data_IF_066260980486
#
_entry.id   IF_066260980486
#
_cell.length_a   1.000
_cell.length_b   1.000
_cell.length_c   1.000
_cell.angle_alpha   90.00
_cell.angle_beta   90.00
_cell.angle_gamma   90.00
#
_symmetry.space_group_name_H-M   'P 1'
#
loop_
_entity.id
_entity.type
_entity.pdbx_description
1 polymer ?
#
# COMPACT_ATOMS: atom_id res chain seq x y z
N UNK A 1 -63.30 -0.60 -30.24
CA UNK A 1 -62.78 -0.04 -29.54
C UNK A 1 -61.72 -0.14 -28.19
N UNK A 2 -60.36 -0.53 -29.37
CA UNK A 2 -59.82 -1.42 -28.16
C UNK A 2 -58.74 0.07 -28.03
N UNK A 3 -58.15 -0.17 -26.72
CA UNK A 3 -57.01 0.79 -25.78
C UNK A 3 -55.80 0.25 -25.97
N UNK A 4 -55.18 0.50 -26.54
CA UNK A 4 -53.68 -0.16 -26.80
C UNK A 4 -52.82 0.80 -25.62
N UNK A 5 -52.57 0.10 -24.69
CA UNK A 5 -51.97 0.09 -23.22
C UNK A 5 -50.17 0.26 -23.99
N UNK A 6 -49.65 1.34 -24.04
CA UNK A 6 -47.78 1.46 -24.25
C UNK A 6 -47.22 1.47 -22.71
N UNK A 7 -46.52 0.52 -22.79
CA UNK A 7 -45.73 0.38 -21.35
C UNK A 7 -44.68 0.84 -21.87
N UNK A 8 -44.19 2.37 -21.31
CA UNK A 8 -43.21 2.46 -20.79
C UNK A 8 -42.24 2.42 -20.66
N UNK A 9 -41.04 1.23 -21.00
CA UNK A 9 -39.79 0.96 -20.04
C UNK A 9 -39.01 1.99 -19.89
N UNK A 10 -38.88 1.99 -18.49
CA UNK A 10 -37.86 3.30 -18.54
C UNK A 10 -36.18 2.96 -18.32
N UNK A 11 -35.54 3.22 -19.41
CA UNK A 11 -34.27 2.93 -19.32
C UNK A 11 -33.53 3.80 -18.23
N UNK A 12 -33.19 3.77 -16.96
CA UNK A 12 -32.11 4.35 -16.26
C UNK A 12 -30.94 3.87 -16.73
N UNK A 13 -30.77 5.35 -17.20
CA UNK A 13 -28.78 5.12 -17.95
C UNK A 13 -28.11 5.36 -15.97
N UNK A 14 -27.72 4.02 -15.92
CA UNK A 14 -26.57 4.80 -14.87
C UNK A 14 -25.11 5.45 -15.43
N UNK A 15 -25.09 6.25 -15.21
CA UNK A 15 -24.03 7.60 -15.34
C UNK A 15 -23.07 6.92 -14.52
N UNK A 16 -22.24 5.76 -15.08
CA UNK A 16 -20.82 5.83 -14.71
C UNK A 16 -19.67 6.79 -14.78
N UNK A 17 -19.72 7.60 -14.21
CA UNK A 17 -18.96 8.70 -13.90
C UNK A 17 -17.29 7.97 -14.42
N UNK A 18 -16.25 7.44 -15.60
CA UNK A 18 -15.39 7.16 -15.93
C UNK A 18 -14.92 8.57 -15.81
N UNK A 19 -13.83 8.66 -14.35
CA UNK A 19 -13.32 10.07 -14.27
C UNK A 19 -11.98 10.01 -14.81
N UNK A 20 -11.95 10.35 -15.75
CA UNK A 20 -11.09 10.46 -16.93
C UNK A 20 -10.06 10.79 -16.28
N UNK A 21 -8.59 9.98 -15.91
CA UNK A 21 -7.48 10.58 -15.11
C UNK A 21 -7.10 11.63 -16.53
N UNK A 22 -6.82 13.06 -15.34
CA UNK A 22 -5.83 14.04 -16.67
C UNK A 22 -4.71 14.01 -16.98
N UNK A 23 -4.88 13.36 -18.09
CA UNK A 23 -3.21 13.21 -18.65
C UNK A 23 -2.37 14.67 -18.80
N UNK A 24 -1.54 15.13 -17.67
CA UNK A 24 -1.07 15.95 -17.57
C UNK A 24 0.36 15.86 -18.04
N UNK A 25 0.35 16.44 -19.25
CA UNK A 25 1.64 16.33 -20.39
C UNK A 25 2.62 17.12 -19.72
N UNK A 26 3.52 16.79 -18.36
CA UNK A 26 4.74 17.53 -17.97
C UNK A 26 5.86 16.84 -18.65
N UNK A 27 6.77 17.88 -19.60
CA UNK A 27 7.77 17.54 -20.16
C UNK A 27 8.62 16.91 -20.32
N UNK A 28 9.05 16.43 -18.60
CA UNK A 28 10.72 16.51 -18.30
C UNK A 28 10.58 15.28 -17.58
N UNK A 29 9.58 14.69 -16.38
CA UNK A 29 9.48 13.85 -15.81
C UNK A 29 8.87 12.69 -15.76
N UNK A 30 8.58 11.62 -15.78
CA UNK A 30 8.52 10.40 -16.14
C UNK A 30 7.84 10.01 -14.44
N UNK A 31 8.61 10.60 -12.94
CA UNK A 31 8.48 10.33 -12.26
C UNK A 31 7.44 10.81 -11.74
N UNK A 32 6.34 9.50 -10.98
CA UNK A 32 4.89 9.98 -10.54
C UNK A 32 4.85 8.93 -8.47
N UNK A 33 4.12 9.75 -7.86
CA UNK A 33 3.23 8.86 -6.97
C UNK A 33 2.00 8.29 -7.45
N UNK A 34 1.67 7.45 -7.03
CA UNK A 34 0.57 6.66 -7.47
C UNK A 34 0.40 5.92 -6.04
N UNK A 35 -0.88 6.29 -5.17
CA UNK A 35 -1.70 6.82 -4.35
C UNK A 35 -3.05 5.78 -4.47
N UNK A 36 -3.02 4.90 -3.17
CA UNK A 36 -3.92 3.96 -3.35
C UNK A 36 -5.18 4.50 -2.28
N UNK A 37 -6.63 5.10 -2.56
CA UNK A 37 -7.70 5.22 -1.85
C UNK A 37 -8.64 3.83 -1.68
N UNK A 38 -9.17 3.85 -0.41
CA UNK A 38 -10.41 2.90 0.12
C UNK A 38 -10.82 3.77 0.64
N UNK A 39 -12.66 3.33 0.19
CA UNK A 39 -13.62 3.98 0.99
C UNK A 39 -13.87 3.70 2.26
N UNK A 40 -13.05 4.58 2.89
CA UNK A 40 -13.67 4.56 4.64
C UNK A 40 -13.21 5.78 4.78
N UNK A 41 -13.88 6.51 6.42
CA UNK A 41 -13.46 7.24 6.98
C UNK A 41 -12.73 7.15 8.45
N UNK A 42 -11.77 7.24 7.90
CA UNK A 42 -10.72 7.70 8.96
C UNK A 42 -9.88 8.89 8.95
N UNK A 43 -9.67 9.62 10.11
CA UNK A 43 -8.64 10.49 10.11
C UNK A 43 -7.55 10.26 10.16
N UNK A 44 -6.97 11.24 9.06
CA UNK A 44 -5.11 10.35 8.60
C UNK A 44 -4.46 11.85 8.65
N UNK A 45 -3.30 12.04 8.52
CA UNK A 45 -2.46 12.76 7.99
C UNK A 45 -1.05 12.57 7.01
N UNK A 46 -1.46 12.66 6.05
CA UNK A 46 -0.46 12.53 5.50
C UNK A 46 1.13 13.93 5.47
N UNK A 47 2.49 13.24 5.87
CA UNK A 47 3.61 13.65 6.17
C UNK A 47 5.01 13.68 5.55
N UNK A 48 5.71 14.65 5.20
CA UNK A 48 6.92 14.20 4.82
C UNK A 48 8.37 15.22 4.64
N UNK A 49 9.22 14.50 4.70
CA UNK A 49 10.21 15.42 5.19
C UNK A 49 11.88 14.85 4.54
N UNK A 50 12.52 15.92 4.37
CA UNK A 50 14.07 15.18 3.85
C UNK A 50 15.13 14.95 5.34
N UNK A 51 15.43 13.69 5.07
CA UNK A 51 16.65 13.10 6.32
C UNK A 51 15.52 12.39 7.22
N UNK A 52 16.33 11.14 8.01
CA UNK A 52 15.73 10.45 8.32
C UNK A 52 15.05 10.70 10.06
N UNK A 53 16.71 11.37 10.66
CA UNK A 53 15.67 12.26 12.06
C UNK A 53 14.91 12.97 12.28
N UNK A 54 14.50 13.77 10.76
CA UNK A 54 12.89 14.80 10.87
C UNK A 54 12.29 13.73 10.78
N UNK A 55 12.20 12.62 10.04
CA UNK A 55 10.79 11.29 9.83
C UNK A 55 10.54 11.07 11.70
N UNK A 56 11.78 10.74 11.96
CA UNK A 56 11.63 10.10 13.36
C UNK A 56 10.81 11.24 14.24
N UNK A 57 11.43 12.18 14.29
CA UNK A 57 10.66 13.75 14.77
C UNK A 57 9.41 13.18 14.81
N UNK A 58 8.81 13.48 13.27
CA UNK A 58 7.58 13.30 13.10
C UNK A 58 6.51 12.18 13.35
N UNK A 59 7.18 10.69 13.42
CA UNK A 59 6.70 9.52 14.14
C UNK A 59 6.17 9.81 15.41
N UNK A 60 7.22 10.06 16.20
CA UNK A 60 6.76 10.39 17.80
C UNK A 60 6.16 11.42 17.75
N UNK A 61 6.06 12.81 16.76
CA UNK A 61 4.90 13.82 17.06
C UNK A 61 3.37 12.93 17.01
N UNK A 62 3.03 12.51 15.96
CA UNK A 62 2.04 11.67 15.39
C UNK A 62 1.26 10.22 16.49
N UNK A 63 1.99 9.55 16.83
CA UNK A 63 2.44 8.86 18.27
C UNK A 63 1.91 9.37 19.45
N UNK A 64 2.26 10.77 19.69
CA UNK A 64 1.26 11.43 20.85
C UNK A 64 0.35 11.95 20.40
N UNK A 65 0.13 12.10 19.63
CA UNK A 65 -1.05 12.62 18.90
C UNK A 65 -2.52 11.53 18.75
N UNK A 66 -2.57 10.25 18.66
CA UNK A 66 -2.70 8.89 19.34
C UNK A 66 -3.37 8.22 17.22
N UNK A 67 -1.93 9.21 16.30
CA UNK A 67 -2.09 8.42 14.91
C UNK A 67 -0.77 7.56 15.14
N UNK A 68 -1.05 6.23 14.39
CA UNK A 68 -0.32 4.97 14.05
C UNK A 68 -0.02 5.23 12.56
N UNK A 69 1.39 4.77 12.68
CA UNK A 69 2.12 4.87 11.18
C UNK A 69 1.26 3.31 10.06
N UNK A 70 0.45 3.54 8.78
CA UNK A 70 -0.82 2.91 8.53
C UNK A 70 0.43 2.75 6.82
N UNK A 71 1.29 3.56 6.32
CA UNK A 71 2.21 3.28 5.71
C UNK A 71 3.85 4.13 5.51
N UNK A 72 4.64 3.98 4.94
CA UNK A 72 5.56 4.80 4.57
C UNK A 72 6.24 4.16 3.27
N UNK A 73 7.05 5.08 2.86
CA UNK A 73 7.60 5.28 1.62
C UNK A 73 8.92 6.41 1.69
N UNK A 74 10.18 5.57 0.73
CA UNK A 74 11.06 6.72 0.54
C UNK A 74 11.00 7.03 -0.80
N UNK A 75 10.69 8.12 -1.32
CA UNK A 75 11.11 8.79 -2.55
C UNK A 75 11.50 10.40 -3.05
N UNK A 76 12.29 10.17 -4.28
CA UNK A 76 12.88 11.77 -4.92
C UNK A 76 13.07 12.72 -3.55
N UNK A 77 14.09 11.77 -2.54
CA UNK A 77 14.69 12.29 -1.46
C UNK A 77 14.06 12.51 -0.42
N UNK A 78 13.01 12.48 -0.09
CA UNK A 78 11.74 12.53 0.84
C UNK A 78 11.20 11.26 1.55
N UNK A 79 11.38 11.55 2.71
CA UNK A 79 10.51 10.43 3.61
C UNK A 79 8.82 10.90 3.54
N UNK A 80 8.22 10.13 3.13
CA UNK A 80 6.65 10.12 3.65
C UNK A 80 6.39 8.99 4.49
N UNK A 81 5.03 9.68 5.06
CA UNK A 81 4.33 8.61 6.18
C UNK A 81 3.20 9.03 6.25
N UNK A 82 2.16 8.37 5.91
CA UNK A 82 0.57 7.89 6.14
C UNK A 82 0.81 7.82 8.05
N UNK A 83 -0.26 8.40 8.72
CA UNK A 83 -0.30 8.01 10.01
C UNK A 83 -2.26 8.13 9.73
N UNK A 84 -2.73 7.00 10.44
CA UNK A 84 -4.00 6.79 10.56
C UNK A 84 -4.34 7.20 12.09
N UNK A 85 -5.67 7.85 12.72
CA UNK A 85 -6.25 7.74 13.59
C UNK A 85 -6.56 6.03 13.89
N UNK A 86 -6.01 5.20 15.11
CA UNK A 86 -6.92 4.14 15.10
C UNK A 86 -7.70 4.63 16.16
N UNK A 87 -8.39 3.19 16.19
CA UNK A 87 -9.34 2.99 17.52
C UNK A 87 -9.00 2.25 18.79
N UNK A 88 -7.62 1.22 18.28
CA UNK A 88 -7.53 0.36 19.17
C UNK A 88 -6.19 1.21 19.79
N UNK A 89 -5.27 0.05 20.84
CA UNK A 89 -4.36 0.60 21.44
C UNK A 89 -3.28 -0.25 21.10
N UNK A 90 -3.12 0.43 19.74
CA UNK A 90 -1.74 -0.34 19.24
C UNK A 90 -1.00 -0.07 19.18
N UNK A 91 0.06 -0.77 19.95
CA UNK A 91 1.35 -0.74 20.23
C UNK A 91 2.45 -0.96 18.81
N UNK A 92 2.26 0.42 18.56
CA UNK A 92 3.33 0.73 17.35
C UNK A 92 5.25 0.54 18.04
N UNK A 93 5.91 -0.01 17.36
CA UNK A 93 7.44 0.49 17.07
C UNK A 93 8.09 0.05 16.36
N UNK A 94 9.14 1.08 16.01
CA UNK A 94 10.15 0.60 14.60
C UNK A 94 11.30 0.77 14.48
N UNK A 95 12.17 -0.08 14.06
CA UNK A 95 13.68 -0.38 14.33
C UNK A 95 14.20 0.17 12.76
N UNK A 96 15.38 1.15 12.73
CA UNK A 96 16.59 1.91 11.75
C UNK A 96 17.33 1.05 12.05
N UNK A 97 17.52 0.28 10.65
CA UNK A 97 19.07 -0.25 10.20
C UNK A 97 19.89 -0.26 9.29
N UNK A 98 21.06 0.25 9.25
CA UNK A 98 21.79 0.45 7.64
C UNK A 98 21.93 -1.48 7.15
N UNK A 99 21.22 -2.23 7.92
CA UNK A 99 21.33 -3.74 7.01
C UNK A 99 20.06 -4.44 7.41
N UNK A 100 19.78 -5.56 6.57
CA UNK A 100 18.64 -6.00 7.27
C UNK A 100 19.54 -7.36 8.64
N UNK A 101 20.26 -7.11 8.16
CA UNK A 101 21.15 -8.32 9.66
C UNK A 101 21.08 -7.68 10.97
N UNK A 102 20.91 -6.18 11.05
CA UNK A 102 20.72 -5.77 12.33
C UNK A 102 19.10 -6.05 12.60
N UNK A 103 18.13 -6.05 11.59
CA UNK A 103 16.76 -6.33 11.74
C UNK A 103 16.59 -7.50 12.09
N UNK A 104 17.13 -8.68 11.22
CA UNK A 104 16.81 -9.92 11.30
C UNK A 104 17.55 -10.48 12.97
N UNK A 105 18.61 -9.95 13.36
CA UNK A 105 18.52 -10.11 14.94
C UNK A 105 17.52 -10.04 16.06
N UNK A 106 16.58 -9.09 15.89
CA UNK A 106 16.06 -8.44 16.81
C UNK A 106 14.63 -9.27 16.27
N UNK A 107 14.15 -9.77 15.34
CA UNK A 107 13.06 -10.39 14.84
C UNK A 107 12.49 -11.26 16.03
N UNK A 108 13.39 -12.03 16.43
CA UNK A 108 12.94 -13.06 17.41
C UNK A 108 12.54 -12.53 18.90
N UNK A 109 13.20 -11.68 19.36
CA UNK A 109 12.71 -11.12 20.65
C UNK A 109 11.55 -10.32 20.44
N UNK A 110 11.40 -9.49 19.01
CA UNK A 110 9.98 -8.79 18.65
C UNK A 110 8.98 -9.57 18.76
N UNK A 111 8.85 -10.79 18.27
CA UNK A 111 7.92 -12.07 17.99
C UNK A 111 7.71 -12.63 19.47
N UNK A 112 8.66 -13.01 20.30
CA UNK A 112 8.29 -13.05 21.43
C UNK A 112 7.63 -12.45 22.38
N UNK A 113 7.53 -11.32 21.98
CA UNK A 113 7.00 -10.04 22.91
C UNK A 113 5.53 -9.34 22.20
N UNK A 114 4.76 -10.48 21.33
CA UNK A 114 3.84 -10.26 20.30
C UNK A 114 3.68 -9.31 19.11
N UNK A 115 5.08 -8.26 19.14
CA UNK A 115 5.33 -7.94 17.38
C UNK A 115 5.03 -8.23 16.84
N UNK A 116 4.24 -8.16 15.68
CA UNK A 116 4.64 -8.01 14.23
C UNK A 116 4.99 -7.30 13.06
N UNK A 117 5.45 -7.56 12.40
CA UNK A 117 6.31 -6.69 11.30
C UNK A 117 4.74 -6.05 10.75
N UNK A 118 4.69 -4.74 9.79
CA UNK A 118 3.53 -4.58 9.44
C UNK A 118 4.17 -3.79 8.27
N UNK A 119 5.35 -3.15 8.27
CA UNK A 119 5.80 -2.41 7.13
C UNK A 119 7.44 -2.78 7.26
N UNK A 120 7.97 -2.57 5.83
CA UNK A 120 9.42 -2.45 5.58
C UNK A 120 9.40 -1.07 4.67
N UNK A 121 10.74 -0.13 4.68
CA UNK A 121 10.70 0.37 3.58
C UNK A 121 12.24 0.59 3.68
N UNK A 122 13.09 1.18 2.41
CA UNK A 122 14.48 1.22 2.40
C UNK A 122 15.08 2.64 1.81
N UNK A 123 15.45 3.86 2.46
CA UNK A 123 15.56 4.83 2.05
C UNK A 123 16.94 5.68 2.50
N UNK A 124 17.77 5.77 2.08
CA UNK A 124 19.11 6.85 2.65
C UNK A 124 19.76 5.52 3.13
N UNK A 125 20.22 4.42 2.49
CA UNK A 125 20.61 3.54 2.72
C UNK A 125 20.26 2.82 4.54
N UNK A 126 19.42 2.89 4.57
CA UNK A 126 19.08 2.52 6.06
C UNK A 126 17.65 1.80 5.97
N UNK A 127 17.23 0.55 6.80
CA UNK A 127 15.94 -0.02 6.56
C UNK A 127 15.00 0.47 7.63
N UNK A 128 14.08 0.56 7.60
CA UNK A 128 13.09 0.89 8.62
C UNK A 128 12.08 -0.23 8.55
N UNK A 129 11.79 -0.75 9.50
CA UNK A 129 10.72 -2.04 9.88
C UNK A 129 10.17 -1.42 11.05
N UNK A 130 8.24 -1.56 11.00
CA UNK A 130 7.56 -1.16 11.96
C UNK A 130 6.89 -2.61 12.11
N UNK A 131 6.82 -2.60 13.41
CA UNK A 131 6.27 -3.06 14.49
C UNK A 131 5.16 -2.95 15.30
N UNK A 132 4.00 -3.93 15.44
CA UNK A 132 2.82 -3.56 15.72
C UNK A 132 2.18 -4.65 16.46
N UNK A 133 1.55 -4.20 18.13
CA UNK A 133 0.89 -5.81 18.56
C UNK A 133 -0.20 -5.75 18.40
N UNK A 134 -1.46 -6.35 18.94
CA UNK A 134 -2.64 -6.42 18.58
C UNK A 134 -3.19 -6.50 17.29
N UNK A 135 -2.27 -6.89 16.50
CA UNK A 135 -2.64 -7.67 15.01
C UNK A 135 -3.42 -9.08 14.93
N UNK A 136 -3.94 -9.17 14.05
CA UNK A 136 -4.76 -10.68 14.01
C UNK A 136 -3.81 -11.14 13.30
N UNK A 137 -2.62 -11.05 13.02
CA UNK A 137 -1.59 -11.98 12.54
C UNK A 137 -1.47 -13.11 14.13
N UNK A 138 -1.01 -14.37 13.42
CA UNK A 138 -0.66 -15.80 14.05
C UNK A 138 0.12 -16.16 14.05
N UNK A 139 1.13 -15.98 13.37
CA UNK A 139 2.56 -16.27 12.90
C UNK A 139 3.01 -15.28 11.66
N UNK A 140 4.59 -15.29 11.54
CA UNK A 140 5.03 -14.01 10.53
C UNK A 140 6.31 -14.87 9.84
N UNK A 141 6.66 -14.92 9.06
CA UNK A 141 8.32 -14.82 8.25
C UNK A 141 7.88 -14.39 6.96
N UNK A 142 9.42 -14.05 6.73
CA UNK A 142 9.65 -12.86 5.47
C UNK A 142 10.91 -14.08 4.84
N UNK A 143 11.00 -13.40 3.52
CA UNK A 143 11.49 -13.67 2.47
C UNK A 143 12.00 -12.74 1.52
N UNK A 144 13.83 -13.15 1.67
CA UNK A 144 14.93 -12.38 0.54
C UNK A 144 15.50 -12.68 -0.75
N UNK A 145 15.50 -12.35 -1.48
CA UNK A 145 15.89 -12.69 -3.03
C UNK A 145 16.53 -11.92 -3.62
N UNK A 146 17.03 -12.25 -4.57
CA UNK A 146 18.09 -11.15 -5.39
C UNK A 146 17.69 -11.13 -6.75
N UNK A 147 16.75 -12.19 -7.28
CA UNK A 147 16.23 -11.77 -8.75
C UNK A 147 14.43 -11.72 -8.22
N UNK A 148 14.06 -10.93 -9.33
CA UNK A 148 12.50 -10.97 -9.23
C UNK A 148 12.00 -12.63 -9.31
N UNK A 149 11.96 -12.87 -10.31
CA UNK A 149 11.66 -14.06 -10.66
C UNK A 149 11.91 -15.28 -9.29
N UNK A 150 12.70 -15.51 -9.06
CA UNK A 150 13.04 -16.10 -7.60
C UNK A 150 12.15 -15.28 -5.93
N UNK A 151 12.03 -14.74 -6.40
CA UNK A 151 11.35 -13.64 -5.26
C UNK A 151 9.86 -14.05 -5.69
N UNK A 152 9.16 -14.01 -6.85
CA UNK A 152 7.87 -14.46 -7.35
C UNK A 152 8.26 -16.32 -6.60
N UNK A 153 8.74 -16.66 -7.23
CA UNK A 153 8.23 -18.34 -6.45
C UNK A 153 8.44 -18.23 -4.69
N UNK A 154 9.31 -17.50 -4.57
CA UNK A 154 9.16 -17.58 -3.04
C UNK A 154 7.58 -17.06 -2.71
N UNK A 155 7.13 -15.88 -3.07
CA UNK A 155 5.73 -15.61 -2.43
C UNK A 155 4.85 -16.84 -2.97
N UNK A 156 4.84 -17.53 -4.01
CA UNK A 156 3.86 -18.68 -4.64
C UNK A 156 4.32 -19.62 -3.37
N UNK A 157 5.55 -19.90 -2.90
CA UNK A 157 5.21 -21.06 -2.47
C UNK A 157 5.34 -20.30 -1.08
N UNK A 158 4.95 -19.75 -0.27
CA UNK A 158 4.40 -19.40 0.82
C UNK A 158 2.78 -18.95 0.55
N UNK A 159 2.34 -18.92 0.05
CA UNK A 159 1.13 -18.56 -0.62
C UNK A 159 0.46 -19.98 -0.30
N UNK A 160 1.55 -21.19 -0.62
CA UNK A 160 0.67 -23.07 -0.43
C UNK A 160 1.25 -23.37 0.38
N UNK A 161 1.94 -22.23 1.68
CA UNK A 161 1.85 -22.86 2.82
C UNK A 161 0.76 -22.07 3.99
N UNK A 162 0.33 -21.15 3.25
CA UNK A 162 -0.65 -20.54 4.11
C UNK A 162 -0.57 -19.22 4.64
N UNK A 163 0.40 -18.52 4.02
CA UNK A 163 0.92 -17.33 4.84
C UNK A 163 0.50 -16.37 3.42
N UNK A 164 -0.52 -15.16 3.53
CA UNK A 164 -0.06 -13.92 2.80
C UNK A 164 0.57 -13.09 2.89
N UNK A 165 1.31 -12.21 1.45
CA UNK A 165 2.50 -11.27 1.57
C UNK A 165 1.86 -10.01 1.85
N UNK A 166 1.72 -9.39 2.46
CA UNK A 166 1.07 -8.25 2.92
C UNK A 166 2.08 -7.19 3.26
N UNK A 167 3.66 -7.22 2.95
CA UNK A 167 4.34 -5.67 2.77
C UNK A 167 5.33 -6.00 1.90
N UNK A 168 6.01 -5.63 0.85
CA UNK A 168 6.78 -5.62 0.17
C UNK A 168 8.15 -4.59 -0.02
N UNK A 169 9.00 -4.99 -0.22
CA UNK A 169 10.28 -3.79 -0.61
C UNK A 169 11.54 -4.35 -1.37
N UNK A 170 12.01 -3.08 -2.15
CA UNK A 170 13.58 -3.41 -2.61
C UNK A 170 14.34 -2.64 -1.95
N UNK A 171 15.32 -3.26 -1.15
CA UNK A 171 16.21 -2.62 -0.50
C UNK A 171 17.81 -3.59 -0.79
N UNK A 172 18.66 -2.84 -0.44
CA UNK A 172 20.09 -3.52 -1.06
C UNK A 172 20.36 -4.54 -1.77
N UNK A 173 20.05 -4.65 -2.94
CA UNK A 173 19.94 -4.90 -4.05
C UNK A 173 19.34 -6.60 -3.76
N UNK A 174 18.17 -6.55 -3.17
CA UNK A 174 17.16 -7.66 -3.00
C UNK A 174 15.69 -7.01 -2.85
N UNK A 175 14.74 -7.96 -3.59
CA UNK A 175 13.55 -7.88 -2.93
C UNK A 175 12.96 -8.52 -1.72
N UNK A 176 12.34 -8.03 -1.09
CA UNK A 176 11.91 -7.74 0.69
C UNK A 176 10.85 -8.44 0.67
N UNK A 177 9.76 -9.14 1.61
CA UNK A 177 8.87 -9.35 1.69
C UNK A 177 8.15 -9.48 2.81
N UNK A 178 7.35 -9.56 2.99
CA UNK A 178 6.57 -9.74 4.85
C UNK A 178 5.28 -10.47 4.35
N UNK A 179 5.76 -12.03 5.65
CA UNK A 179 4.37 -12.65 5.17
C UNK A 179 3.96 -13.15 6.53
N UNK A 180 2.54 -13.09 6.41
CA UNK A 180 1.88 -13.42 7.44
C UNK A 180 0.42 -14.65 7.41
N UNK A 181 0.11 -15.39 8.31
CA UNK A 181 -1.55 -16.15 8.79
C UNK A 181 -2.21 -14.87 9.04
N UNK A 182 -3.60 -15.42 9.13
CA UNK A 182 -4.67 -14.51 9.77
C UNK A 182 -4.79 -13.19 9.68
N UNK A 183 -4.19 -12.82 8.28
CA UNK A 183 -4.63 -11.57 7.98
C UNK A 183 -6.50 -10.89 7.65
N UNK A 184 -6.94 -11.99 7.02
CA UNK A 184 -8.30 -11.93 6.90
C UNK A 184 -8.33 -12.27 5.16
N UNK A 185 -7.32 -12.18 4.64
CA UNK A 185 -7.58 -12.19 3.28
C UNK A 185 -7.51 -14.19 2.62
N UNK A 186 -8.81 -13.71 1.56
CA UNK A 186 -9.22 -14.83 1.29
C UNK A 186 -8.39 -16.06 -0.03
N UNK A 187 -7.59 -15.13 -0.55
CA UNK A 187 -6.76 -15.83 -1.58
C UNK A 187 -6.01 -14.06 -1.95
N UNK A 188 -4.27 -14.70 -2.46
CA UNK A 188 -3.80 -13.26 -3.02
C UNK A 188 -3.04 -13.79 -4.71
N UNK A 189 -3.22 -12.76 -5.36
CA UNK A 189 -2.53 -12.84 -6.38
C UNK A 189 -1.48 -11.40 -6.29
N UNK A 190 -0.62 -11.97 -7.47
CA UNK A 190 0.62 -10.68 -8.07
C UNK A 190 0.52 -10.62 -9.25
N UNK A 191 0.75 -8.89 -9.39
CA UNK A 191 0.57 -8.62 -11.72
C UNK A 191 2.29 -7.74 -11.25
N UNK A 192 3.15 -7.70 -12.16
CA UNK A 192 4.26 -7.09 -12.43
C UNK A 192 4.24 -6.56 -14.03
N UNK A 193 3.99 -5.06 -13.89
CA UNK A 193 3.96 -4.49 -15.56
C UNK A 193 5.68 -3.33 -15.23
N UNK A 194 5.87 -2.86 -16.36
CA UNK A 194 6.76 -2.42 -16.76
C UNK A 194 6.52 -0.69 -16.67
N UNK A 195 5.01 -0.76 -17.23
CA UNK A 195 4.33 0.62 -17.38
C UNK A 195 3.48 0.80 -16.05
N UNK A 196 2.91 1.88 -15.37
CA UNK A 196 1.36 1.75 -14.53
C UNK A 196 0.48 2.05 -15.99
N UNK A 197 0.47 2.67 -17.05
CA UNK A 197 -0.16 2.47 -18.03
C UNK A 197 -0.95 1.07 -17.85
N UNK A 198 0.30 0.22 -18.46
CA UNK A 198 -0.67 -1.65 -17.95
C UNK A 198 -0.82 -2.01 -16.82
N UNK A 199 -0.31 -1.68 -15.51
CA UNK A 199 -1.03 -2.01 -14.56
C UNK A 199 -2.24 -1.55 -14.68
N UNK A 200 -2.84 -0.60 -15.00
CA UNK A 200 -3.81 0.39 -14.42
C UNK A 200 -5.19 -0.83 -15.14
N UNK A 201 -4.41 -1.49 -16.30
CA UNK A 201 -5.63 -2.21 -17.39
C UNK A 201 -6.01 -3.84 -16.53
N UNK A 202 -4.58 -3.52 -15.71
CA UNK A 202 -4.58 -5.51 -14.86
C UNK A 202 -5.60 -5.25 -13.78
N UNK A 203 -4.96 -3.80 -12.94
CA UNK A 203 -6.34 -3.41 -11.70
C UNK A 203 -7.61 -3.83 -11.91
N UNK A 204 -8.08 -2.62 -12.92
CA UNK A 204 -9.54 -2.86 -13.43
C UNK A 204 -10.17 -4.25 -13.70
N UNK A 205 -9.33 -5.69 -13.89
CA UNK A 205 -9.55 -7.03 -14.40
C UNK A 205 -9.49 -7.27 -13.36
N UNK A 206 -8.75 -7.40 -11.96
CA UNK A 206 -8.63 -8.04 -11.08
C UNK A 206 -10.10 -7.52 -9.85
N UNK A 207 -10.17 -6.21 -10.15
CA UNK A 207 -11.51 -5.49 -9.59
C UNK A 207 -12.39 -6.19 -9.96
N UNK A 208 -12.84 -6.30 -11.12
CA UNK A 208 -14.03 -6.76 -11.83
C UNK A 208 -14.49 -8.23 -11.24
N UNK A 209 -12.97 -8.80 -10.75
CA UNK A 209 -12.96 -10.56 -10.23
C UNK A 209 -13.40 -10.37 -9.02
N UNK A 210 -13.50 -9.48 -8.06
CA UNK A 210 -13.30 -9.25 -6.61
C UNK A 210 -11.88 -9.25 -5.79
N UNK A 211 -11.07 -8.67 -6.67
CA UNK A 211 -9.56 -8.50 -5.75
C UNK A 211 -9.52 -7.17 -5.55
N UNK A 212 -8.51 -6.77 -4.67
CA UNK A 212 -8.48 -5.45 -4.58
C UNK A 212 -6.89 -5.20 -4.25
N UNK A 213 -6.08 -4.22 -4.28
CA UNK A 213 -4.70 -4.01 -4.56
C UNK A 213 -4.56 -4.00 -2.48
N UNK A 214 -3.62 -4.77 -2.25
CA UNK A 214 -3.24 -4.59 -0.95
C UNK A 214 -1.97 -3.98 -0.83
N UNK A 215 -1.22 -3.77 -1.66
CA UNK A 215 0.21 -3.57 -1.77
C UNK A 215 1.14 -3.11 -3.38
N UNK A 216 1.64 -1.95 -3.39
CA UNK A 216 2.19 -1.51 -4.48
C UNK A 216 3.35 -0.88 -4.31
N UNK A 217 4.30 -1.00 -5.47
CA UNK A 217 5.80 -1.48 -5.08
C UNK A 217 6.75 -0.97 -6.63
N UNK A 218 7.05 -0.12 -6.71
CA UNK A 218 8.13 0.17 -7.99
C UNK A 218 9.37 0.35 -8.10
N UNK A 219 10.43 -0.60 -8.34
CA UNK A 219 11.72 -0.46 -8.68
C UNK A 219 12.02 -1.59 -9.35
N UNK A 220 13.43 -1.13 -10.01
CA UNK A 220 14.06 -1.63 -11.37
C UNK A 220 13.28 -1.09 -12.54
N UNK A 221 12.91 -0.18 -12.86
CA UNK A 221 12.00 -0.11 -14.23
C UNK A 221 10.47 -1.02 -13.94
N UNK A 222 9.87 -0.99 -12.91
CA UNK A 222 9.34 -2.30 -12.72
C UNK A 222 7.87 -1.99 -11.63
N UNK A 223 6.58 -1.83 -11.94
CA UNK A 223 5.86 -1.84 -11.21
C UNK A 223 5.30 -3.45 -10.68
N UNK A 224 4.67 -3.37 -9.36
CA UNK A 224 4.12 -4.82 -8.34
C UNK A 224 2.77 -4.25 -7.88
N UNK A 225 2.24 -5.30 -8.04
CA UNK A 225 0.34 -4.64 -7.32
C UNK A 225 0.41 -6.12 -6.90
N UNK A 226 0.47 -6.51 -5.16
CA UNK A 226 -0.14 -7.66 -4.62
C UNK A 226 -1.78 -7.21 -4.68
N UNK A 227 -2.65 -8.31 -4.85
CA UNK A 227 -3.88 -8.02 -4.91
C UNK A 227 -4.57 -9.35 -4.07
N UNK A 228 -5.87 -8.88 -3.40
CA UNK A 228 -6.11 -10.07 -2.14
C UNK A 228 -7.88 -10.36 -2.48
N UNK A 229 -8.01 -11.06 -1.79
CA UNK A 229 -9.72 -11.12 -1.51
C UNK A 229 -9.62 -11.31 -0.68
N UNK A 230 -10.97 -10.46 0.46
CA UNK A 230 -11.74 -10.32 1.86
C UNK A 230 -13.20 -10.50 1.97
N UNK A 231 -13.51 -10.71 3.22
CA UNK A 231 -14.38 -9.85 3.05
C UNK A 231 -15.27 -9.07 3.28
N UNK A 232 -15.91 -8.22 2.82
CA UNK A 232 -16.10 -6.79 3.07
C UNK A 232 -15.50 -5.75 2.55
N UNK A 233 -14.87 -6.47 1.01
CA UNK A 233 -14.58 -5.81 -0.07
C UNK A 233 -14.98 -3.94 0.14
N UNK A 234 -14.26 -3.11 -0.27
CA UNK A 234 -14.59 -1.24 0.42
C UNK A 234 -14.57 -1.22 -1.76
N UNK A 235 -14.69 -0.17 -1.68
CA UNK A 235 -14.51 0.63 -3.07
C UNK A 235 -12.80 0.75 -3.42
N UNK A 236 -12.14 0.78 -4.09
CA UNK A 236 -10.83 1.55 -4.52
C UNK A 236 -10.75 2.47 -5.54
N UNK A 237 -10.05 3.15 -5.71
CA UNK A 237 -8.99 4.08 -6.52
C UNK A 237 -7.84 4.43 -6.18
N UNK A 238 -7.42 4.73 -6.97
CA UNK A 238 -5.88 5.26 -7.18
C UNK A 238 -6.00 6.81 -8.33
N UNK A 239 -4.70 7.45 -7.58
CA UNK A 239 -4.47 8.63 -8.48
C UNK A 239 -3.24 8.85 -8.75
N UNK A 240 -2.54 9.17 -8.99
CA UNK A 240 -0.92 10.20 -9.86
C UNK A 240 -1.10 10.82 -9.91
N UNK A 241 0.14 11.76 -9.15
CA UNK A 241 0.80 13.19 -9.19
C UNK A 241 2.10 12.89 -9.12
N UNK A 242 2.31 13.89 -10.08
CA UNK A 242 3.89 13.84 -10.20
C UNK A 242 5.02 14.73 -9.13
N UNK A 243 4.08 15.19 -8.13
CA UNK A 243 4.69 16.07 -7.02
C UNK A 243 4.43 15.51 -5.98
N UNK A 244 4.64 15.68 -4.33
CA UNK A 244 4.71 15.03 -3.09
C UNK A 244 3.34 16.48 -2.88
N UNK A 245 3.56 17.82 -3.21
CA UNK A 245 2.58 18.91 -2.77
C UNK A 245 1.61 18.84 -3.53
N UNK A 246 0.96 17.83 -4.73
CA UNK A 246 -0.07 17.66 -5.46
C UNK A 246 -0.46 16.40 -5.33
N UNK A 247 0.52 15.23 -4.40
CA UNK A 247 -0.31 14.19 -3.64
C UNK A 247 -0.96 14.55 -2.42
N UNK A 248 -0.33 15.64 -1.85
CA UNK A 248 -1.07 16.37 -0.70
C UNK A 248 -2.55 17.02 -1.02
N UNK A 249 -2.60 17.29 -1.80
CA UNK A 249 -3.60 18.23 -2.63
C UNK A 249 -4.89 16.83 -2.52
N UNK A 250 -4.41 16.03 -3.52
CA UNK A 250 -5.42 14.78 -4.19
C UNK A 250 -5.63 14.00 -2.30
N UNK A 251 -4.83 14.13 -1.80
CA UNK A 251 -5.29 13.37 -0.22
C UNK A 251 -5.91 13.99 0.45
N UNK A 252 -5.95 15.42 0.26
CA UNK A 252 -7.02 16.40 1.32
C UNK A 252 -8.16 15.90 0.61
N UNK A 253 -8.01 16.23 -1.14
CA UNK A 253 -9.67 16.14 -1.66
C UNK A 253 -10.39 14.81 -1.47
N UNK A 254 -9.14 13.82 -1.48
CA UNK A 254 -10.02 12.13 -1.07
C UNK A 254 -10.73 11.88 0.17
N UNK A 255 -9.92 12.69 1.42
CA UNK A 255 -10.60 12.49 2.33
C UNK A 255 -11.90 13.13 2.55
N UNK A 256 -11.94 14.54 1.68
CA UNK A 256 -13.53 15.36 2.39
C UNK A 256 -14.06 14.53 1.56
N UNK A 257 -13.65 13.51 0.49
CA UNK A 257 -14.90 12.67 -0.03
C UNK A 257 -15.20 11.20 0.72
N UNK A 258 -14.83 11.18 1.99
CA UNK A 258 -14.63 9.84 2.88
C UNK A 258 -13.73 8.69 2.26
N UNK A 259 -12.61 8.65 1.77
CA UNK A 259 -11.85 7.94 1.60
C UNK A 259 -10.71 8.19 1.65
N UNK A 260 -10.10 6.90 2.31
CA UNK A 260 -8.80 6.88 3.19
C UNK A 260 -7.52 6.74 1.96
N UNK A 261 -6.04 7.27 2.33
CA UNK A 261 -4.76 6.57 1.46
C UNK A 261 -4.64 5.73 2.47
N UNK A 262 -4.53 4.14 1.41
CA UNK A 262 -4.22 2.65 2.41
C UNK A 262 -2.45 2.29 1.87
N UNK A 263 -2.39 2.90 0.88
CA UNK A 263 -1.05 2.40 0.02
C UNK A 263 -0.38 3.63 -0.78
N UNK A 264 1.16 3.97 -0.96
CA UNK A 264 1.49 4.60 -1.37
C UNK A 264 2.55 4.36 -2.21
N UNK A 265 3.38 4.12 -3.71
CA UNK A 265 4.51 4.05 -4.38
C UNK A 265 5.09 5.13 -5.11
N UNK A 266 6.14 5.19 -5.68
CA UNK A 266 6.58 6.37 -6.62
C UNK A 266 7.38 5.83 -7.35
N UNK A 267 7.82 5.80 -8.26
CA UNK A 267 8.27 5.61 -9.66
C UNK A 267 8.48 6.25 -11.31
N UNK A 268 8.62 5.73 -12.05
CA UNK A 268 8.89 6.00 -13.28
C UNK A 268 8.31 5.26 -14.33
#
# INVERSE_FOLDING_TARGET
MGKILLKILGFTLLFISVLTAREYNYPSSHYKYISLFEKETKAQHLENTMGLENFQKIIKKQWNEGYDISDIKYGNGKWIGVFTKTSHDSQQTYVVSPRWAGVNNLLNEYWAKGYYMTHIEHGLAEWIVVFEKNTTYTNQSYERRKTLDSFVDAVEKRWKEGYDLIDLEYGQGRWSGIFAENTGYNGQTMSVRSRWSEMAVVIQDHWSKGYRITDIEHTLGKWMCVFSKYDRQKAQGFETSPTVEELQEIFEARQKKGYMLIDLAEGW
#
